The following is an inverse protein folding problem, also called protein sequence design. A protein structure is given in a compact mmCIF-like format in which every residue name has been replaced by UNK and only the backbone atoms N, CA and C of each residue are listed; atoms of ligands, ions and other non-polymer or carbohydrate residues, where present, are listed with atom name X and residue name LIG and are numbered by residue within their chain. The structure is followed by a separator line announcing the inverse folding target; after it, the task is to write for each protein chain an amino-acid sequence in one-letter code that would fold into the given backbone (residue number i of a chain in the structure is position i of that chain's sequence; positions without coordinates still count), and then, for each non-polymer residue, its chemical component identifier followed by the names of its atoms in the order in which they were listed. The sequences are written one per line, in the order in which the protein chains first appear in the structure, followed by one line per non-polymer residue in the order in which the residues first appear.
data_IF_686578586275
#
_entry.id   IF_686578586275
#
_cell.length_a   1.000
_cell.length_b   1.000
_cell.length_c   1.000
_cell.angle_alpha   90.00
_cell.angle_beta   90.00
_cell.angle_gamma   90.00
#
_symmetry.space_group_name_H-M   'P 1'
#
loop_
_entity.id
_entity.type
_entity.pdbx_description
1 polymer ?
#
# COMPACT_ATOMS: atom_id res chain seq x y z
N UNK A 1 -16.87 26.49 -1.45
CA UNK A 1 -16.20 26.43 -0.03
C UNK A 1 -14.88 25.23 -0.50
N UNK A 2 -13.95 25.90 0.58
CA UNK A 2 -12.49 25.32 1.17
C UNK A 2 -12.42 24.34 0.55
N UNK A 3 -12.72 23.25 -0.23
CA UNK A 3 -12.33 21.46 0.06
C UNK A 3 -10.97 21.32 -0.60
N UNK A 4 -10.30 22.15 -1.12
CA UNK A 4 -8.94 22.19 -1.51
C UNK A 4 -8.07 21.83 -0.64
N UNK A 5 -8.08 22.10 0.52
CA UNK A 5 -7.06 22.62 1.92
C UNK A 5 -7.16 21.82 2.40
N UNK A 6 -8.81 21.42 2.88
CA UNK A 6 -9.06 20.87 4.49
C UNK A 6 -8.71 18.84 3.58
N UNK A 7 -9.04 18.45 2.97
CA UNK A 7 -8.29 17.42 2.35
C UNK A 7 -7.09 16.53 2.81
N UNK A 8 -6.13 17.73 2.75
CA UNK A 8 -4.68 17.24 3.38
C UNK A 8 -4.92 17.33 4.83
N UNK A 9 -5.64 18.23 5.50
CA UNK A 9 -5.42 18.22 6.75
C UNK A 9 -5.59 16.65 8.01
N UNK A 10 -6.23 16.09 7.70
CA UNK A 10 -6.82 15.07 8.20
C UNK A 10 -4.92 13.98 8.29
N UNK A 11 -5.05 13.50 7.04
CA UNK A 11 -4.23 12.99 6.47
C UNK A 11 -2.73 13.44 7.22
N UNK A 12 -2.52 15.32 7.63
CA UNK A 12 -1.21 15.27 7.74
C UNK A 12 -1.11 14.78 9.25
N UNK A 13 -2.45 15.40 10.25
CA UNK A 13 -2.28 15.24 11.58
C UNK A 13 -2.30 13.71 12.18
N UNK A 14 -2.72 12.66 11.39
CA UNK A 14 -2.60 11.24 11.39
C UNK A 14 -1.61 10.89 11.11
N UNK A 15 -0.78 11.43 10.03
CA UNK A 15 0.78 11.42 9.98
C UNK A 15 1.46 11.50 10.44
N UNK A 16 1.80 12.94 11.13
CA UNK A 16 2.52 13.72 12.82
C UNK A 16 1.97 12.53 13.65
N UNK A 17 1.07 12.52 14.47
CA UNK A 17 0.72 11.91 15.38
C UNK A 17 1.32 10.51 15.54
N UNK A 18 0.60 9.87 14.88
CA UNK A 18 1.24 8.38 14.31
C UNK A 18 2.86 7.92 13.95
N UNK A 19 3.99 9.11 13.45
CA UNK A 19 5.14 9.18 13.34
C UNK A 19 5.18 9.67 15.07
N UNK A 20 4.93 10.62 15.34
CA UNK A 20 5.36 10.98 16.83
C UNK A 20 5.06 9.85 18.02
N UNK A 21 3.56 9.08 17.61
CA UNK A 21 3.63 7.38 18.22
C UNK A 21 4.52 6.30 18.00
N UNK A 22 5.04 6.25 17.10
CA UNK A 22 6.08 5.44 16.56
C UNK A 22 7.60 5.33 17.53
N UNK A 23 8.01 6.80 17.14
CA UNK A 23 9.13 6.63 17.81
C UNK A 23 8.65 6.73 19.38
N UNK A 24 7.97 7.59 20.19
CA UNK A 24 7.46 7.21 21.54
C UNK A 24 7.38 5.58 22.39
N UNK A 25 6.70 4.84 21.52
CA UNK A 25 6.59 3.60 21.50
C UNK A 25 7.94 2.43 21.98
N UNK A 26 8.55 3.09 19.71
CA UNK A 26 9.89 1.88 19.91
C UNK A 26 10.77 2.29 21.03
N UNK A 27 10.57 3.78 21.08
CA UNK A 27 11.93 4.10 22.31
C UNK A 27 11.55 3.81 23.71
N UNK A 28 10.33 3.70 23.90
CA UNK A 28 9.91 3.08 25.35
C UNK A 28 9.78 1.57 25.09
N UNK A 29 9.76 0.90 24.35
CA UNK A 29 10.37 -0.29 23.87
C UNK A 29 11.67 -0.49 24.76
N UNK A 30 12.72 -0.08 23.48
CA UNK A 30 14.08 -0.29 23.40
C UNK A 30 14.52 0.22 24.87
N UNK A 31 14.02 1.24 25.27
CA UNK A 31 14.26 2.02 26.94
C UNK A 31 13.68 0.38 27.97
N UNK A 32 12.49 0.02 27.78
CA UNK A 32 12.49 -1.52 28.35
C UNK A 32 13.40 -2.48 28.30
N UNK A 33 13.93 -2.84 27.16
CA UNK A 33 15.06 -3.85 26.61
C UNK A 33 15.90 -3.38 27.32
N UNK A 34 16.85 -1.92 27.45
CA UNK A 34 18.49 -1.74 28.43
C UNK A 34 18.45 -2.27 29.18
N UNK A 35 16.99 -1.67 29.80
CA UNK A 35 17.02 -1.67 31.76
C UNK A 35 17.03 -3.27 31.83
N UNK A 36 16.87 -4.18 30.87
CA UNK A 36 17.07 -5.54 31.66
C UNK A 36 18.30 -6.53 30.93
N UNK A 37 19.14 -5.82 29.43
CA UNK A 37 20.09 -6.44 28.75
C UNK A 37 20.25 -4.72 28.05
N UNK A 38 21.63 -4.53 29.32
CA UNK A 38 22.21 -3.30 29.10
C UNK A 38 22.81 -3.43 27.61
N UNK A 39 23.70 -4.61 27.08
CA UNK A 39 24.12 -4.67 25.78
C UNK A 39 23.54 -5.17 24.71
N UNK A 40 21.99 -5.09 25.14
CA UNK A 40 21.65 -5.35 23.77
C UNK A 40 21.63 -5.03 22.32
N UNK A 41 22.00 -5.66 21.73
CA UNK A 41 21.96 -4.68 20.00
C UNK A 41 20.99 -5.75 19.49
N UNK A 42 20.04 -5.29 18.08
CA UNK A 42 19.06 -5.48 17.37
C UNK A 42 19.12 -5.07 16.23
N UNK A 43 20.26 -3.86 15.58
CA UNK A 43 20.90 -4.06 14.40
C UNK A 43 22.11 -4.21 14.21
N UNK A 44 22.88 -4.91 13.98
CA UNK A 44 24.76 -5.25 14.46
C UNK A 44 25.30 -4.69 13.27
N UNK A 45 24.46 -3.82 12.25
CA UNK A 45 25.17 -3.30 10.94
C UNK A 45 25.49 -1.78 11.59
N UNK A 46 24.63 -1.60 12.43
CA UNK A 46 24.75 -0.04 12.73
C UNK A 46 25.31 0.01 13.82
N UNK A 47 26.71 0.89 13.33
CA UNK A 47 26.97 0.37 14.82
C UNK A 47 27.41 1.70 15.78
N UNK A 48 26.22 1.95 16.12
CA UNK A 48 25.77 2.86 17.42
C UNK A 48 26.28 1.52 18.68
N UNK A 49 26.28 2.73 20.23
CA UNK A 49 26.45 1.85 21.26
C UNK A 49 25.45 1.36 22.07
N UNK A 50 24.64 2.11 21.21
CA UNK A 50 23.03 1.49 22.09
C UNK A 50 21.70 1.38 21.30
N UNK A 51 21.07 -0.11 21.37
CA UNK A 51 19.89 -0.27 20.88
C UNK A 51 19.19 0.77 20.56
N UNK A 52 18.51 1.78 21.42
CA UNK A 52 17.69 3.23 21.37
C UNK A 52 18.32 4.16 20.32
N UNK A 53 19.64 4.39 20.05
CA UNK A 53 20.45 4.83 19.21
C UNK A 53 19.99 4.22 17.71
N UNK A 54 19.75 2.73 17.77
CA UNK A 54 19.98 2.18 16.53
C UNK A 54 18.75 2.67 15.94
N UNK A 55 17.86 2.33 16.36
CA UNK A 55 16.06 2.56 17.02
C UNK A 55 15.84 3.78 16.19
N UNK A 56 16.24 4.33 16.81
CA UNK A 56 16.54 6.29 17.09
C UNK A 56 16.64 6.39 15.19
N UNK A 57 17.75 5.72 14.79
CA UNK A 57 18.71 6.01 13.51
C UNK A 57 18.35 5.92 12.52
N UNK A 58 17.39 4.22 12.15
CA UNK A 58 16.56 3.67 11.62
C UNK A 58 14.80 4.67 10.93
N UNK A 59 14.55 5.09 12.48
CA UNK A 59 13.62 5.69 11.94
C UNK A 59 13.82 7.02 11.48
N UNK A 60 14.57 7.67 11.75
CA UNK A 60 15.07 8.90 11.53
C UNK A 60 15.87 9.12 9.72
N UNK A 61 16.52 7.82 9.40
CA UNK A 61 17.41 7.62 8.18
C UNK A 61 15.89 7.21 7.29
N UNK A 62 15.26 6.59 7.62
CA UNK A 62 14.19 6.11 6.88
C UNK A 62 13.15 7.28 6.33
N UNK A 63 13.24 8.08 7.04
CA UNK A 63 12.21 9.30 6.09
C UNK A 63 12.52 10.38 4.79
N UNK A 64 14.24 10.70 5.06
CA UNK A 64 14.99 11.25 3.78
C UNK A 64 14.44 10.21 2.89
N UNK A 65 15.38 8.79 3.53
CA UNK A 65 15.53 7.99 1.93
C UNK A 65 14.32 7.34 1.33
N UNK A 66 13.17 7.44 2.10
CA UNK A 66 11.77 7.10 1.29
C UNK A 66 11.33 8.55 0.44
N UNK A 67 11.31 9.87 0.77
CA UNK A 67 11.28 10.73 0.00
C UNK A 67 12.38 11.06 -1.48
N UNK A 68 13.91 10.69 -1.42
CA UNK A 68 14.41 10.82 -2.35
C UNK A 68 14.73 9.84 -2.92
N UNK A 69 13.92 8.45 -2.80
CA UNK A 69 13.53 7.39 -3.62
C UNK A 69 12.44 7.75 -4.35
N UNK A 70 11.11 8.41 -4.09
CA UNK A 70 9.80 8.95 -4.72
C UNK A 70 10.78 9.53 -5.71
N UNK A 71 11.61 10.57 -5.12
CA UNK A 71 11.75 11.71 -6.23
C UNK A 71 12.61 11.23 -7.59
N UNK A 72 13.54 10.13 -7.42
CA UNK A 72 14.75 9.51 -8.07
C UNK A 72 13.94 8.61 -8.83
N UNK A 73 13.36 7.15 -8.29
CA UNK A 73 12.97 6.25 -8.69
C UNK A 73 11.38 5.74 -8.93
N UNK A 74 10.19 6.74 -8.41
CA UNK A 74 9.20 6.76 -9.04
C UNK A 74 8.35 6.37 -10.29
N UNK A 75 9.61 7.54 -11.44
CA UNK A 75 9.24 7.76 -12.57
C UNK A 75 9.92 6.50 -13.78
N UNK A 76 11.21 6.30 -12.94
CA UNK A 76 11.82 5.39 -13.94
C UNK A 76 11.35 3.70 -13.83
N UNK A 77 11.04 3.38 -12.82
CA UNK A 77 10.32 2.41 -12.28
C UNK A 77 8.50 2.31 -12.63
N UNK A 78 8.63 3.35 -12.88
CA UNK A 78 6.75 3.59 -13.82
C UNK A 78 6.95 2.93 -15.31
N UNK A 79 7.98 3.42 -15.68
CA UNK A 79 8.20 3.82 -16.79
C UNK A 79 8.42 1.74 -17.53
N UNK A 80 9.32 1.32 -16.46
CA UNK A 80 9.49 -0.33 -16.63
C UNK A 80 8.53 -0.90 -16.12
N UNK A 81 7.30 -0.68 -15.26
CA UNK A 81 6.10 -1.41 -14.88
C UNK A 81 5.36 -1.53 -16.13
N UNK A 82 5.39 -0.56 -17.18
CA UNK A 82 4.61 -0.41 -18.16
C UNK A 82 5.35 -1.31 -19.41
N UNK A 83 6.67 -1.02 -19.33
CA UNK A 83 6.90 -2.05 -20.35
C UNK A 83 6.77 -3.63 -19.99
N UNK A 84 7.20 -4.19 -19.06
CA UNK A 84 6.63 -5.17 -18.53
C UNK A 84 5.17 -5.53 -18.62
N UNK A 85 4.63 -4.84 -18.50
CA UNK A 85 2.91 -4.80 -18.50
C UNK A 85 2.41 -5.25 -19.78
N UNK A 86 3.25 -4.57 -20.73
CA UNK A 86 2.76 -4.75 -22.03
C UNK A 86 3.25 -5.94 -22.43
N UNK A 87 4.45 -5.98 -21.99
CA UNK A 87 4.99 -8.04 -22.57
C UNK A 87 4.20 -8.93 -22.13
N UNK A 88 3.64 -8.93 -20.11
CA UNK A 88 2.88 -9.62 -20.34
C UNK A 88 1.48 -10.07 -20.94
N UNK A 89 1.13 -8.63 -21.60
CA UNK A 89 -0.57 -8.41 -22.13
C UNK A 89 -0.69 -8.13 -23.18
N UNK A 90 0.76 -8.24 -24.08
CA UNK A 90 0.48 -7.46 -25.45
C UNK A 90 -0.17 -8.25 -26.56
N UNK A 91 -0.35 -9.59 -26.24
CA UNK A 91 -1.30 -10.65 -27.17
C UNK A 91 -2.61 -10.17 -27.56
N UNK A 92 -3.69 -9.15 -26.27
CA UNK A 92 -4.97 -9.46 -26.11
C UNK A 92 -4.87 -7.93 -25.92
N UNK A 93 -4.62 -6.75 -25.19
CA UNK A 93 -4.79 -5.69 -24.86
C UNK A 93 -3.90 -4.43 -26.38
N UNK A 94 -4.25 -3.75 -25.76
CA UNK A 94 -3.93 -2.19 -26.66
C UNK A 94 -3.97 -1.09 -25.42
N UNK A 95 -3.12 -0.78 -25.80
CA UNK A 95 -2.41 0.78 -24.25
C UNK A 95 -2.76 1.75 -24.83
N UNK A 96 -3.67 2.54 -23.75
CA UNK A 96 -4.33 4.01 -24.11
C UNK A 96 -3.87 4.70 -22.65
N UNK A 97 -4.12 6.09 -22.93
CA UNK A 97 -4.06 7.51 -22.20
C UNK A 97 -5.55 7.63 -22.16
N UNK A 98 -6.20 7.81 -21.19
CA UNK A 98 -7.38 8.40 -20.91
C UNK A 98 -7.14 9.48 -19.97
N UNK A 99 -8.15 10.36 -20.15
CA UNK A 99 -8.12 11.85 -19.53
C UNK A 99 -8.89 11.10 -18.31
N UNK A 100 -8.42 11.71 -16.70
CA UNK A 100 -8.68 11.51 -15.47
C UNK A 100 -9.26 12.98 -14.87
N UNK A 101 -10.06 12.47 -13.83
CA UNK A 101 -10.04 13.96 -12.85
C UNK A 101 -9.41 14.30 -11.85
N UNK A 102 -9.58 15.32 -11.74
CA UNK A 102 -8.63 16.73 -11.23
C UNK A 102 -7.93 16.23 -9.86
N UNK A 103 -8.37 15.58 -8.96
CA UNK A 103 -8.32 15.00 -7.48
C UNK A 103 -8.66 14.43 -6.71
N UNK A 104 -8.04 14.05 -5.80
CA UNK A 104 -8.23 13.28 -4.51
C UNK A 104 -8.85 13.73 -3.35
N UNK A 105 -9.43 13.07 -2.46
CA UNK A 105 -10.35 13.24 -1.00
C UNK A 105 -9.13 12.46 -0.17
N UNK A 106 -9.32 13.19 0.81
CA UNK A 106 -8.51 12.72 2.14
C UNK A 106 -8.48 10.53 2.34
N UNK A 107 -10.02 10.32 2.02
CA UNK A 107 -9.90 9.46 2.37
C UNK A 107 -9.58 7.98 1.24
N UNK A 108 -9.24 8.50 0.15
CA UNK A 108 -8.21 8.05 -0.98
C UNK A 108 -6.71 8.04 -0.73
N UNK A 109 -6.43 9.36 -0.11
CA UNK A 109 -5.02 9.22 0.34
C UNK A 109 -4.67 8.29 1.74
N UNK A 110 -5.41 7.62 2.37
CA UNK A 110 -5.79 7.13 3.34
C UNK A 110 -5.41 5.60 2.98
N UNK A 111 -6.24 5.49 1.83
CA UNK A 111 -6.66 4.31 1.18
C UNK A 111 -4.99 3.38 0.62
N UNK A 112 -4.74 5.04 -0.27
CA UNK A 112 -3.30 4.51 -1.03
C UNK A 112 -1.83 4.28 0.06
N UNK A 113 -2.32 4.87 1.59
CA UNK A 113 -0.90 4.90 1.83
C UNK A 113 -1.37 3.02 3.09
N UNK A 114 -2.53 2.49 3.04
CA UNK A 114 -2.53 1.49 3.84
C UNK A 114 -1.75 0.04 2.98
N UNK A 115 -1.81 0.38 1.64
CA UNK A 115 -1.24 -1.20 1.03
C UNK A 115 0.03 -1.41 1.28
N UNK A 116 0.55 -0.41 0.70
CA UNK A 116 2.53 -0.58 1.20
C UNK A 116 2.68 -0.75 2.33
N UNK A 117 1.93 0.32 3.20
CA UNK A 117 2.35 -0.32 4.97
C UNK A 117 1.94 -1.66 5.26
N UNK A 118 0.86 -2.67 4.90
CA UNK A 118 0.57 -3.71 5.06
C UNK A 118 1.56 -4.33 4.47
N UNK A 119 2.24 -4.49 3.11
CA UNK A 119 3.60 -4.81 2.52
C UNK A 119 4.48 -4.72 2.86
N UNK A 120 5.04 -3.46 3.69
CA UNK A 120 6.30 -3.61 4.53
C UNK A 120 6.04 -4.11 5.84
N UNK A 121 5.11 -4.14 6.34
CA UNK A 121 4.87 -5.33 7.88
C UNK A 121 5.07 -6.81 7.33
N UNK A 122 4.76 -7.35 6.23
CA UNK A 122 4.82 -8.55 6.04
C UNK A 122 6.13 -8.56 5.86
N UNK A 123 6.74 -8.08 4.55
CA UNK A 123 8.08 -7.83 4.31
C UNK A 123 9.11 -8.01 5.57
N UNK A 124 8.92 -7.03 6.51
CA UNK A 124 9.72 -6.67 7.58
C UNK A 124 9.65 -7.75 8.63
N UNK A 125 8.59 -8.37 8.66
CA UNK A 125 8.61 -9.20 9.49
C UNK A 125 8.56 -10.74 8.73
N UNK A 126 8.77 -10.87 7.63
CA UNK A 126 9.00 -11.89 7.10
C UNK A 126 10.83 -12.01 6.82
N UNK A 127 11.60 -10.90 7.10
CA UNK A 127 13.29 -10.75 7.11
C UNK A 127 13.61 -11.02 8.49
N UNK A 128 12.74 -10.99 9.45
CA UNK A 128 13.09 -11.07 10.59
C UNK A 128 13.28 -12.64 10.21
N UNK A 129 12.94 -13.82 9.57
CA UNK A 129 13.38 -14.95 9.70
C UNK A 129 13.96 -15.12 8.93
N UNK A 130 14.48 -14.55 8.01
CA UNK A 130 14.77 -14.93 6.41
C UNK A 130 16.47 -14.42 6.91
N UNK A 131 16.67 -13.17 7.65
CA UNK A 131 17.94 -11.98 7.50
C UNK A 131 18.10 -12.16 9.05
N UNK A 132 17.66 -12.52 10.47
CA UNK A 132 17.58 -12.10 11.34
C UNK A 132 19.28 -12.22 12.21
N UNK A 133 19.68 -13.46 11.79
CA UNK A 133 21.00 -13.95 12.07
C UNK A 133 22.13 -12.95 11.75
N UNK A 134 21.87 -12.53 10.44
CA UNK A 134 23.10 -11.02 10.21
C UNK A 134 22.10 -9.56 10.19
N UNK A 135 21.07 -9.13 10.47
CA UNK A 135 20.53 -8.07 10.48
C UNK A 135 19.69 -7.56 11.48
N UNK A 136 19.28 -8.74 12.10
CA UNK A 136 17.82 -8.42 13.13
C UNK A 136 18.50 -9.53 14.37
N UNK A 137 19.39 -9.56 14.77
CA UNK A 137 19.44 -10.41 16.71
C UNK A 137 18.65 -10.45 17.50
N UNK A 138 18.01 -10.86 17.44
CA UNK A 138 16.88 -11.02 19.26
C UNK A 138 18.68 -11.35 20.56
N UNK A 139 18.48 -10.89 21.23
CA UNK A 139 19.31 -11.35 22.57
C UNK A 139 19.23 -12.67 23.05
N UNK A 140 20.98 -13.06 23.26
CA UNK A 140 20.90 -14.79 23.24
C UNK A 140 20.17 -14.90 24.98
N UNK A 141 19.74 -15.70 25.12
CA UNK A 141 19.22 -15.82 26.68
C UNK A 141 17.81 -14.68 27.27
N UNK A 142 17.23 -14.21 26.53
CA UNK A 142 16.24 -13.30 26.73
C UNK A 142 15.23 -13.83 27.63
N UNK A 143 15.35 -13.17 28.75
CA UNK A 143 14.31 -13.86 29.85
C UNK A 143 12.86 -13.54 29.22
N UNK A 144 11.82 -14.14 30.12
CA UNK A 144 10.14 -14.04 29.64
C UNK A 144 9.83 -12.68 29.35
N UNK A 145 10.58 -12.03 30.62
CA UNK A 145 9.88 -10.91 30.73
C UNK A 145 10.02 -9.60 30.28
N UNK A 146 10.86 -9.42 29.08
CA UNK A 146 11.52 -8.43 28.43
C UNK A 146 10.31 -9.08 26.38
N UNK A 147 10.24 -10.35 26.40
CA UNK A 147 9.31 -10.77 25.11
C UNK A 147 8.18 -10.17 24.67
N UNK A 148 7.22 -9.21 25.47
CA UNK A 148 6.02 -8.53 25.00
C UNK A 148 6.75 -7.11 24.45
N UNK A 149 8.45 -6.97 24.64
CA UNK A 149 8.93 -5.64 23.85
C UNK A 149 9.65 -5.96 22.54
N UNK A 150 10.30 -7.12 23.16
CA UNK A 150 11.07 -7.35 21.40
C UNK A 150 10.25 -7.56 20.05
N UNK A 151 9.19 -8.39 20.37
CA UNK A 151 8.47 -8.70 19.16
C UNK A 151 8.10 -7.27 18.52
N UNK A 152 7.40 -6.31 19.14
CA UNK A 152 6.77 -5.29 18.85
C UNK A 152 7.79 -3.90 18.03
N UNK A 153 9.38 -4.39 19.06
CA UNK A 153 10.01 -3.21 18.47
C UNK A 153 10.94 -3.74 17.49
N UNK A 154 11.14 -4.81 16.77
CA UNK A 154 11.57 -5.80 16.08
C UNK A 154 10.53 -5.71 15.02
N UNK A 155 9.17 -5.91 15.01
CA UNK A 155 8.20 -5.54 14.18
C UNK A 155 8.23 -3.91 13.30
N UNK A 156 8.43 -2.63 14.31
CA UNK A 156 8.71 -1.72 13.64
C UNK A 156 9.15 -1.32 13.20
N UNK A 157 10.95 -1.87 13.78
CA UNK A 157 12.23 -1.46 13.32
C UNK A 157 12.42 -2.60 11.79
N UNK A 158 11.95 -3.47 12.04
CA UNK A 158 11.73 -4.46 10.04
C UNK A 158 11.09 -3.89 9.27
N UNK A 159 9.63 -3.39 9.39
CA UNK A 159 8.53 -2.70 9.04
C UNK A 159 8.98 -1.06 8.13
N UNK A 160 10.23 -0.54 8.88
CA UNK A 160 10.76 0.90 8.83
C UNK A 160 11.79 0.23 7.47
N UNK A 161 12.69 -0.54 7.73
CA UNK A 161 13.83 -1.11 7.29
C UNK A 161 12.84 -1.28 5.70
N UNK A 162 12.04 -2.06 5.52
CA UNK A 162 11.40 -2.85 4.40
C UNK A 162 10.38 -1.41 3.81
N UNK A 163 10.26 -0.05 4.66
CA UNK A 163 9.59 0.76 3.69
C UNK A 163 9.74 1.53 2.35
N UNK A 164 10.86 1.47 2.19
CA UNK A 164 12.01 2.16 1.47
C UNK A 164 11.25 0.67 -0.12
N UNK A 165 11.26 -0.46 -0.12
CA UNK A 165 11.57 -1.79 -0.43
C UNK A 165 9.71 -1.88 -1.14
N UNK A 166 8.71 -1.47 -0.48
CA UNK A 166 7.59 -1.07 -0.21
C UNK A 166 7.03 -0.25 -1.14
N UNK A 167 7.61 1.03 -0.92
CA UNK A 167 7.51 2.15 -1.97
C UNK A 167 7.72 1.44 -3.34
N UNK A 168 9.01 1.49 -3.36
CA UNK A 168 9.66 1.17 -4.64
C UNK A 168 8.59 0.33 -5.83
N UNK A 169 8.01 -0.35 -5.10
CA UNK A 169 6.82 -1.49 -6.35
C UNK A 169 5.49 -0.82 -5.92
N UNK A 170 4.97 0.36 -4.88
CA UNK A 170 4.06 1.01 -4.84
C UNK A 170 3.93 2.50 -5.86
N UNK A 171 4.79 3.23 -5.40
CA UNK A 171 4.67 4.42 -6.19
C UNK A 171 4.67 4.51 -7.44
N UNK A 172 5.52 3.95 -8.25
CA UNK A 172 4.98 3.30 -9.68
C UNK A 172 3.45 3.45 -10.22
N UNK A 173 3.18 2.53 -9.33
CA UNK A 173 1.65 2.11 -9.64
C UNK A 173 0.60 3.40 -9.27
N UNK A 174 1.20 3.86 -8.38
CA UNK A 174 0.72 5.93 -8.30
C UNK A 174 0.01 6.26 -9.34
N UNK A 175 1.62 6.72 -9.75
CA UNK A 175 1.65 7.24 -11.03
C UNK A 175 1.19 6.83 -12.50
N UNK A 176 1.35 5.52 -13.04
CA UNK A 176 0.42 5.21 -13.33
C UNK A 176 -1.13 5.33 -13.69
N UNK A 177 -1.55 5.08 -12.55
CA UNK A 177 -3.16 5.05 -12.16
C UNK A 177 -3.52 6.32 -12.19
N UNK A 178 -2.54 7.22 -11.97
CA UNK A 178 -2.96 9.04 -12.16
C UNK A 178 -2.80 9.52 -13.20
N UNK A 179 -1.91 8.78 -14.45
CA UNK A 179 -1.81 9.39 -15.67
C UNK A 179 -2.98 8.98 -16.51
N UNK A 180 -3.80 8.09 -16.18
CA UNK A 180 -4.97 7.73 -16.50
C UNK A 180 -4.44 6.81 -17.69
N UNK A 181 -3.23 6.00 -17.51
CA UNK A 181 -2.90 4.75 -18.41
C UNK A 181 -3.29 3.17 -18.39
N UNK A 182 -4.60 3.25 -19.33
CA UNK A 182 -5.45 1.92 -19.55
C UNK A 182 -4.63 1.10 -20.52
N UNK A 183 -5.47 -0.37 -20.16
CA UNK A 183 -5.18 -0.91 -21.13
C UNK A 183 -6.97 -1.67 -21.69
N UNK A 184 -7.02 -1.71 -22.73
CA UNK A 184 -8.17 -2.02 -23.36
C UNK A 184 -8.32 -3.36 -24.29
N UNK A 185 -9.08 -4.28 -24.52
CA UNK A 185 -9.36 -5.39 -25.37
C UNK A 185 -8.73 -5.12 -27.10
N UNK A 186 -7.91 -5.49 -27.61
CA UNK A 186 -7.81 -5.35 -29.03
C UNK A 186 -9.03 -5.58 -29.87
N UNK A 187 -9.50 -5.08 -30.48
CA UNK A 187 -11.14 -4.78 -31.69
C UNK A 187 -10.58 -6.92 -32.03
N UNK A 188 -9.76 -7.23 -32.56
CA UNK A 188 -9.86 -8.24 -33.12
C UNK A 188 -10.42 -9.35 -31.66
N UNK A 189 -9.90 -9.45 -30.70
CA UNK A 189 -10.13 -9.87 -29.43
C UNK A 189 -11.59 -9.92 -29.06
N UNK A 190 -13.00 -8.52 -29.34
CA UNK A 190 -13.58 -8.34 -29.21
C UNK A 190 -14.95 -9.35 -29.92
N UNK A 191 -14.33 -9.66 -30.82
CA UNK A 191 -15.00 -10.35 -32.23
C UNK A 191 -15.12 -12.10 -31.40
N UNK A 192 -14.28 -12.12 -30.75
CA UNK A 192 -14.09 -13.26 -29.70
C UNK A 192 -15.40 -13.83 -28.61
N UNK A 193 -16.29 -13.13 -28.43
CA UNK A 193 -17.32 -13.02 -27.42
C UNK A 193 -16.44 -12.95 -26.07
N UNK A 194 -15.35 -12.22 -25.98
CA UNK A 194 -15.17 -11.35 -24.98
C UNK A 194 -15.63 -10.72 -24.36
N UNK A 195 -16.07 -10.47 -23.37
CA UNK A 195 -16.55 -9.19 -22.81
C UNK A 195 -15.50 -8.14 -22.43
N UNK A 196 -15.92 -6.82 -22.86
CA UNK A 196 -15.00 -5.49 -22.79
C UNK A 196 -14.49 -5.22 -21.76
N UNK A 197 -13.38 -4.84 -21.88
CA UNK A 197 -12.50 -4.97 -20.31
C UNK A 197 -11.53 -3.67 -20.44
N UNK A 198 -11.42 -2.99 -19.36
CA UNK A 198 -10.23 -2.45 -19.65
C UNK A 198 -10.30 -2.12 -17.97
N UNK A 199 -8.62 -2.31 -17.61
CA UNK A 199 -8.10 -1.89 -16.87
C UNK A 199 -6.73 -1.22 -16.58
N UNK A 200 -6.59 -0.25 -15.68
CA UNK A 200 -5.24 0.49 -15.56
C UNK A 200 -4.24 -0.15 -15.45
N UNK A 201 -3.19 0.40 -15.91
CA UNK A 201 -1.71 -0.45 -15.77
C UNK A 201 -1.27 -0.24 -14.44
N UNK A 202 -1.55 0.36 -13.58
CA UNK A 202 -1.29 0.31 -12.25
C UNK A 202 -2.07 -0.30 -11.23
N UNK A 203 -3.12 -0.13 -11.45
CA UNK A 203 -4.04 -0.74 -10.55
C UNK A 203 -3.95 -2.69 -10.57
N UNK A 204 -3.23 -3.06 -12.01
CA UNK A 204 -3.13 -4.45 -12.29
C UNK A 204 -2.14 -4.95 -10.98
N UNK A 205 -1.10 -4.33 -11.21
CA UNK A 205 -0.01 -4.14 -10.41
C UNK A 205 -0.25 -4.02 -8.56
N UNK A 206 -0.77 -3.16 -8.31
CA UNK A 206 -1.33 -2.59 -7.13
C UNK A 206 -2.30 -3.69 -6.47
N UNK A 207 -3.18 -4.56 -7.45
CA UNK A 207 -3.87 -5.90 -6.99
C UNK A 207 -3.52 -6.98 -6.60
N UNK A 208 -2.23 -7.05 -7.72
CA UNK A 208 -1.68 -8.03 -6.95
C UNK A 208 -0.81 -8.07 -6.29
N UNK A 209 -0.06 -6.59 -5.76
CA UNK A 209 0.80 -6.86 -4.23
C UNK A 209 0.09 -6.40 -3.46
N UNK A 210 -1.14 -5.96 -3.49
CA UNK A 210 -2.42 -5.58 -2.38
C UNK A 210 -2.81 -7.05 -1.90
N UNK A 211 -3.18 -7.76 -2.80
CA UNK A 211 -3.67 -9.16 -2.45
C UNK A 211 -2.41 -9.99 -1.83
N UNK A 212 -1.37 -10.01 -2.11
CA UNK A 212 -0.57 -10.57 -1.44
C UNK A 212 -0.62 -9.77 0.09
N UNK A 213 -0.38 -8.66 0.49
CA UNK A 213 -0.71 -7.93 1.71
C UNK A 213 -1.39 -8.31 2.64
N UNK A 214 -2.73 -8.35 1.76
CA UNK A 214 -4.00 -8.43 2.40
C UNK A 214 -4.20 -9.94 3.13
N UNK A 215 -3.16 -10.88 2.71
CA UNK A 215 -3.20 -12.18 2.94
C UNK A 215 -1.90 -12.37 3.93
N UNK A 216 -0.77 -11.85 3.75
CA UNK A 216 0.30 -12.14 4.23
C UNK A 216 0.50 -11.30 5.88
N UNK A 217 -0.33 -10.31 5.96
CA UNK A 217 -0.52 -9.54 7.06
C UNK A 217 -0.89 -10.56 8.68
N UNK A 218 -2.34 -10.35 7.84
CA UNK A 218 -3.29 -11.78 9.47
C UNK A 218 -2.23 -12.89 9.53
N UNK A 219 -1.48 -13.42 8.54
CA UNK A 219 -0.90 -14.44 8.83
C UNK A 219 0.51 -14.39 9.65
N UNK A 220 0.75 -13.44 9.03
CA UNK A 220 1.82 -12.91 10.00
C UNK A 220 1.92 -12.35 11.22
N UNK A 221 1.10 -11.63 11.49
CA UNK A 221 0.14 -11.16 12.45
C UNK A 221 0.20 -12.15 14.29
N UNK A 222 -0.79 -12.82 13.36
CA UNK A 222 -0.98 -14.47 13.93
C UNK A 222 -0.14 -14.87 14.89
N UNK A 223 0.59 -14.90 13.46
CA UNK A 223 1.94 -16.07 14.04
C UNK A 223 2.97 -15.08 14.86
N UNK A 224 3.29 -14.08 14.98
CA UNK A 224 4.30 -13.07 15.50
C UNK A 224 3.69 -12.45 17.10
N UNK A 225 2.26 -12.21 16.92
CA UNK A 225 1.24 -11.84 18.10
C UNK A 225 0.70 -13.10 18.96
N UNK A 226 0.74 -13.93 18.61
CA UNK A 226 0.14 -15.07 19.35
C UNK A 226 0.12 -16.44 19.10
N UNK A 227 0.92 -17.19 18.13
CA UNK A 227 1.58 -18.44 17.97
C UNK A 227 2.82 -18.03 18.61
N UNK A 228 3.60 -17.38 17.93
CA UNK A 228 4.98 -17.48 19.16
C UNK A 228 5.02 -17.60 20.57
N UNK A 229 4.03 -16.30 21.14
CA UNK A 229 3.84 -15.82 22.43
C UNK A 229 3.78 -16.56 23.30
N UNK A 230 2.45 -17.60 22.99
CA UNK A 230 2.05 -18.34 23.40
C UNK A 230 2.57 -19.41 23.21
N UNK A 231 1.92 -20.01 22.33
CA UNK A 231 2.44 -21.83 22.05
C UNK A 231 3.93 -21.94 21.74
N UNK A 232 4.59 -20.92 21.57
CA UNK A 232 6.26 -21.71 20.95
C UNK A 232 7.15 -21.31 22.52
N UNK A 233 6.72 -20.21 23.36
CA UNK A 233 7.48 -19.41 23.86
C UNK A 233 6.72 -19.57 25.74
N UNK A 234 5.68 -19.97 25.63
CA UNK A 234 5.10 -20.92 26.59
C UNK A 234 4.36 -19.83 27.53
N UNK A 235 3.78 -18.62 27.36
CA UNK A 235 3.40 -17.20 27.96
C UNK A 235 2.08 -17.58 28.28
N UNK A 236 2.04 -16.93 29.22
CA UNK A 236 0.72 -17.35 30.26
C UNK A 236 -0.61 -16.32 29.20
N UNK A 237 -1.58 -16.94 29.21
CA UNK A 237 -2.88 -16.29 28.46
C UNK A 237 -3.55 -15.46 29.67
N UNK A 238 -3.30 -13.98 29.62
CA UNK A 238 -3.71 -13.21 30.50
C UNK A 238 -4.26 -12.26 29.99
N UNK A 239 -5.73 -11.68 30.29
CA UNK A 239 -6.23 -10.67 29.73
C UNK A 239 -5.36 -9.30 28.98
N UNK A 240 -4.49 -8.79 29.68
CA UNK A 240 -3.29 -8.02 29.49
C UNK A 240 -2.36 -8.23 28.04
N UNK A 241 -2.32 -9.64 28.37
CA UNK A 241 -1.12 -10.05 27.31
C UNK A 241 -2.31 -10.10 25.72
N UNK A 242 -3.53 -10.91 25.93
CA UNK A 242 -4.35 -10.69 24.59
C UNK A 242 -4.81 -9.55 23.90
N UNK A 243 -5.29 -8.12 24.82
CA UNK A 243 -5.08 -6.94 24.51
C UNK A 243 -3.92 -6.24 23.77
N UNK A 244 -2.52 -6.93 24.55
CA UNK A 244 -1.40 -6.06 24.03
C UNK A 244 -1.19 -6.99 22.55
N UNK A 245 -1.46 -8.04 22.25
CA UNK A 245 -1.24 -8.40 21.32
C UNK A 245 -2.47 -8.09 20.12
N UNK A 246 -3.23 -7.69 20.35
CA UNK A 246 -4.77 -7.58 19.95
C UNK A 246 -4.49 -5.91 19.12
N UNK A 247 -3.86 -5.28 20.03
CA UNK A 247 -2.89 -3.48 19.99
C UNK A 247 -2.02 -3.57 18.91
N UNK A 248 -1.19 -4.45 18.86
CA UNK A 248 -0.23 -4.76 17.84
C UNK A 248 -0.34 -4.96 16.46
N UNK A 249 -1.52 -6.25 16.33
CA UNK A 249 -1.88 -6.65 15.61
C UNK A 249 -2.47 -5.02 14.91
N UNK A 250 -2.84 -4.55 15.31
CA UNK A 250 -4.24 -3.53 14.81
C UNK A 250 -3.49 -2.35 14.25
N UNK A 251 -2.55 -1.99 15.88
CA UNK A 251 -1.96 -0.54 15.76
C UNK A 251 -0.43 -0.53 14.71
N UNK A 252 -0.01 -1.58 13.98
CA UNK A 252 1.29 -1.82 13.45
C UNK A 252 1.10 -0.92 12.29
N UNK A 253 0.13 -1.78 11.36
CA UNK A 253 -0.55 -0.80 10.20
C UNK A 253 -0.91 0.40 10.08
N UNK A 254 -1.44 1.49 11.73
CA UNK A 254 -1.59 2.54 11.69
C UNK A 254 -0.44 3.26 11.68
N UNK A 255 0.18 3.04 12.70
CA UNK A 255 1.55 3.66 12.93
C UNK A 255 2.60 3.67 11.55
N UNK A 256 2.92 2.46 10.66
CA UNK A 256 3.37 2.43 9.32
C UNK A 256 2.73 3.35 8.17
N UNK A 257 1.55 3.17 8.53
CA UNK A 257 0.80 3.70 7.05
C UNK A 257 0.71 5.36 7.64
N UNK A 258 1.46 6.15 8.92
CA UNK A 258 1.55 7.15 9.12
C UNK A 258 2.59 7.63 8.69
N UNK A 259 4.26 7.19 8.23
CA UNK A 259 4.78 6.90 7.17
C UNK A 259 5.18 7.13 6.18
N UNK A 260 4.40 6.40 5.45
CA UNK A 260 3.52 6.51 3.71
C UNK A 260 2.86 7.54 3.55
N UNK A 261 1.57 8.29 4.49
CA UNK A 261 0.92 9.66 3.81
C UNK A 261 1.83 10.13 3.59
N UNK A 262 2.99 10.97 4.15
CA UNK A 262 3.73 11.82 3.21
C UNK A 262 4.00 12.03 2.15
N UNK A 263 4.79 10.56 1.78
CA UNK A 263 4.62 10.44 0.21
C UNK A 263 3.58 10.48 -0.77
N UNK A 264 2.59 10.20 -0.11
CA UNK A 264 1.34 9.80 -1.40
C UNK A 264 0.83 11.28 -1.30
N UNK A 265 0.73 12.22 -0.20
CA UNK A 265 1.24 13.85 -0.49
C UNK A 265 1.68 14.13 -1.37
N UNK A 266 2.50 14.50 -1.42
CA UNK A 266 4.06 14.65 -2.12
C UNK A 266 3.75 14.29 -3.35
N UNK A 267 2.80 12.90 -3.56
CA UNK A 267 2.79 12.47 -5.27
C UNK A 267 1.38 13.44 -5.49
N UNK A 268 0.59 13.50 -4.61
CA UNK A 268 -0.64 14.46 -5.09
C UNK A 268 -0.39 15.95 -5.23
N UNK A 269 1.12 16.18 -4.54
CA UNK A 269 1.51 17.75 -4.96
C UNK A 269 1.95 17.77 -6.44
N UNK A 270 2.62 16.52 -6.12
CA UNK A 270 3.58 16.73 -8.02
C UNK A 270 2.87 15.86 -9.21
N UNK A 271 1.78 15.92 -9.33
CA UNK A 271 0.80 15.06 -10.27
C UNK A 271 0.89 15.90 -11.63
N UNK A 272 0.51 17.28 -11.40
CA UNK A 272 0.77 17.68 -12.53
C UNK A 272 2.45 18.28 -13.87
N UNK A 273 3.14 17.58 -12.50
CA UNK A 273 4.84 17.60 -13.33
C UNK A 273 4.70 16.05 -13.66
N UNK A 274 4.43 15.13 -12.67
CA UNK A 274 4.55 13.40 -13.00
C UNK A 274 3.58 13.04 -14.57
N UNK A 275 2.27 13.38 -13.82
CA UNK A 275 1.31 13.11 -15.21
C UNK A 275 1.69 13.06 -16.62
N UNK A 276 2.30 14.52 -17.00
CA UNK A 276 2.58 14.74 -18.94
C UNK A 276 3.58 14.01 -18.97
N UNK A 277 4.14 13.62 -18.29
CA UNK A 277 5.68 12.69 -17.83
C UNK A 277 5.70 11.32 -18.49
N UNK A 278 4.92 11.12 -17.58
CA UNK A 278 4.11 9.48 -17.61
C UNK A 278 2.97 9.18 -19.14
N UNK A 279 3.02 10.02 -19.46
CA UNK A 279 2.32 9.91 -20.82
C UNK A 279 2.94 10.02 -21.75
N UNK A 280 3.94 10.97 -21.69
CA UNK A 280 4.80 10.85 -23.01
C UNK A 280 5.50 9.56 -22.56
N UNK A 281 5.91 9.06 -21.64
CA UNK A 281 6.33 7.91 -22.15
C UNK A 281 5.46 6.78 -22.55
N UNK A 282 4.29 6.88 -22.17
CA UNK A 282 3.64 6.11 -22.58
C UNK A 282 3.09 5.68 -24.00
N UNK A 283 3.02 7.65 -24.67
CA UNK A 283 2.92 7.77 -25.79
C UNK A 283 4.23 6.96 -26.84
N UNK A 284 5.41 7.10 -26.49
CA UNK A 284 6.68 6.67 -27.08
C UNK A 284 6.37 5.22 -26.76
N UNK A 285 6.05 4.45 -25.80
CA UNK A 285 5.81 3.29 -25.86
C UNK A 285 4.75 2.51 -26.97
N UNK A 286 4.47 3.50 -27.37
CA UNK A 286 2.64 3.43 -28.83
C UNK A 286 1.22 3.16 -28.31
N UNK A 287 1.09 3.90 -26.98
CA UNK A 287 0.08 4.57 -26.52
C UNK A 287 -0.84 5.41 -27.10
N UNK A 288 -2.20 4.73 -27.57
CA UNK A 288 -2.94 5.81 -27.95
C UNK A 288 -4.12 6.66 -27.43
N UNK A 289 -4.12 8.12 -27.64
CA UNK A 289 -5.31 8.67 -26.57
C UNK A 289 -6.38 8.41 -27.35
N UNK A 290 -6.99 8.23 -25.98
CA UNK A 290 -8.87 7.75 -26.37
C UNK A 290 -9.20 8.91 -25.38
N UNK A 291 -10.40 9.41 -26.08
CA UNK A 291 -11.44 10.56 -25.73
C UNK A 291 -12.64 9.58 -24.95
N UNK A 292 -13.00 9.79 -23.76
CA UNK A 292 -14.18 9.80 -22.84
C UNK A 292 -15.49 10.13 -23.92
N UNK A 293 -15.74 9.53 -24.73
CA UNK A 293 -17.15 9.84 -25.22
C UNK A 293 -18.24 9.84 -24.38
N UNK A 294 -18.77 11.16 -23.92
CA UNK A 294 -19.92 11.58 -22.86
C UNK A 294 -21.38 10.61 -23.49
N UNK A 295 -21.60 9.49 -22.70
CA UNK A 295 -23.01 8.99 -23.84
C UNK A 295 -23.80 9.86 -22.79
N UNK A 296 -24.67 10.66 -24.06
CA UNK A 296 -25.71 11.46 -24.18
C UNK A 296 -26.89 10.49 -23.48
N UNK A 297 -27.01 10.45 -22.24
CA UNK A 297 -28.12 9.98 -22.15
C UNK A 297 -29.39 10.70 -22.36
N UNK A 298 -29.57 10.50 -23.46
CA UNK A 298 -31.24 11.53 -24.05
C UNK A 298 -31.98 10.79 -23.01
N UNK A 299 -32.73 11.52 -21.77
CA UNK A 299 -34.08 10.82 -21.13
C UNK A 299 -34.96 10.06 -22.39
N UNK A 300 -34.87 8.97 -22.41
CA UNK A 300 -35.99 8.15 -23.50
C UNK A 300 -37.21 9.03 -22.90
N UNK A 301 -37.85 9.28 -24.28
CA UNK A 301 -38.37 10.09 -24.25
C UNK A 301 -40.11 9.55 -24.39
N UNK A 302 -41.04 10.23 -23.18
CA UNK A 302 -42.40 9.87 -22.36
C UNK A 302 -42.56 8.70 -23.78
N UNK A 303 -42.64 8.65 -25.08
CA UNK A 303 -43.50 7.80 -26.00
C UNK A 303 -42.41 6.56 -26.43
N UNK A 304 -41.13 6.64 -26.12
CA UNK A 304 -40.05 5.06 -26.09
C UNK A 304 -40.30 4.68 -24.39
N UNK A 305 -40.72 5.39 -23.47
CA UNK A 305 -40.84 4.66 -22.72
C UNK A 305 -42.58 3.84 -22.53
N UNK A 306 -43.23 4.34 -22.97
CA UNK A 306 -44.47 4.09 -23.24
C UNK A 306 -44.51 2.74 -24.19
N UNK A 307 -44.02 2.88 -25.12
CA UNK A 307 -43.52 1.71 -26.24
C UNK A 307 -42.79 0.51 -25.74
N UNK A 308 -41.56 0.50 -24.98
CA UNK A 308 -40.96 0.05 -24.08
C UNK A 308 -42.20 -0.74 -23.05
N UNK A 309 -43.12 -0.01 -22.42
CA UNK A 309 -43.66 -0.23 -21.08
C UNK A 309 -45.15 -1.81 -21.92
N UNK A 310 -45.38 -0.88 -23.07
CA UNK A 310 -46.41 -1.99 -23.94
C UNK A 310 -45.73 -3.39 -24.44
N UNK A 311 -44.94 -3.63 -24.96
CA UNK A 311 -44.05 -4.54 -25.52
C UNK A 311 -43.71 -5.52 -23.78
N UNK A 312 -43.29 -4.97 -23.13
CA UNK A 312 -43.05 -5.44 -21.66
C UNK A 312 -44.27 -6.00 -21.24
N UNK A 313 -45.98 -5.50 -21.49
CA UNK A 313 -47.36 -6.45 -20.95
C UNK A 313 -47.94 -7.66 -22.07
N UNK A 314 -46.96 -7.39 -23.20
CA UNK A 314 -47.58 -8.69 -24.06
C UNK A 314 -46.20 -10.03 -23.73
N UNK A 315 -45.14 -9.42 -23.04
CA UNK A 315 -44.22 -10.93 -22.56
C UNK A 315 -44.76 -11.71 -21.94
N UNK A 316 -45.66 -10.72 -20.39
CA UNK A 316 -46.32 -11.96 -19.32
C UNK A 316 -47.47 -13.04 -19.53
N UNK A 317 -48.36 -12.92 -21.29
CA UNK A 317 -49.15 -13.31 -21.55
C UNK A 317 -48.78 -14.74 -21.98
N UNK A 318 -47.21 -15.40 -22.88
CA UNK A 318 -47.10 -15.89 -23.54
C UNK A 318 -46.73 -17.54 -22.34
N UNK A 319 -46.00 -17.21 -21.05
CA UNK A 319 -45.53 -17.99 -20.07
C UNK A 319 -46.23 -18.97 -19.22
N UNK A 320 -47.60 -18.81 -19.85
CA UNK A 320 -48.94 -19.59 -19.39
C UNK A 320 -49.63 -20.67 -20.00
N UNK A 321 -48.36 -21.62 -21.04
CA UNK A 321 -48.92 -22.94 -21.22
C UNK A 321 -47.94 -23.50 -21.48
#
# INVERSE_FOLDING_TARGET
MNDGKLRFVIPVILSAIGIGLTFLLANTLAGHIIRVYPGADLVPVITRETLAGDVWTVLVVVFPVIFIEYLVLALPLAAIFMGLHKVFKASAYEQSVMKLGDKFGADRILRRAAVPALFAISIGQMSIYLLGDYFLVPPAGLASEVGLSVTPLLAIVSAAIALPISLAFFMPTWLLNDSGIVLHLKEGQLKVRRCPDTEGVGRWFSNFLGGFSVIALPLSSIVHFFVQPYFVEGRIFTPLNVITSLFWTIGLPLLMMAFVVPIVILNEVLLGFTTPRVQNIARHLGAKDVQVVPVETKPFSEAELSDARENHSYSKGQDQR
#
